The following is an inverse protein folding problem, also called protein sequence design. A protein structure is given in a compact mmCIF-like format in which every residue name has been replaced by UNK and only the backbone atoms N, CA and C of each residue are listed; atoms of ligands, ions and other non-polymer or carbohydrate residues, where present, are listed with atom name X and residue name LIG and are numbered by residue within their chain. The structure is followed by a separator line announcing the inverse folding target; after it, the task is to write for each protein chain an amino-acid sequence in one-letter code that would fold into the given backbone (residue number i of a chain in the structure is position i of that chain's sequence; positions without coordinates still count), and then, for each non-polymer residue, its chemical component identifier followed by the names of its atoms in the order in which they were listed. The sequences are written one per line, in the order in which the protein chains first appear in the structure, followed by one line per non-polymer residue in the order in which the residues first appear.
data_IF_054383498416
#
_entry.id   IF_054383498416
#
_cell.length_a   1.000
_cell.length_b   1.000
_cell.length_c   1.000
_cell.angle_alpha   90.00
_cell.angle_beta   90.00
_cell.angle_gamma   90.00
#
_symmetry.space_group_name_H-M   'P 1'
#
loop_
_entity.id
_entity.type
_entity.pdbx_description
1 polymer ?
#
# COMPACT_ATOMS: atom_id res chain seq x y z
N UNK A 1 12.62 -8.96 -13.76
CA UNK A 1 11.99 -10.14 -12.73
C UNK A 1 11.46 -9.66 -11.62
N UNK A 2 10.70 -9.55 -10.81
CA UNK A 2 10.03 -8.64 -9.89
C UNK A 2 10.55 -9.74 -8.22
N UNK A 3 11.91 -9.17 -7.61
CA UNK A 3 12.64 -10.24 -6.35
C UNK A 3 11.08 -10.15 -5.39
N UNK A 4 10.46 -11.43 -5.23
CA UNK A 4 10.04 -11.71 -3.85
C UNK A 4 10.56 -11.65 -2.51
N UNK A 5 9.84 -10.59 -1.76
CA UNK A 5 10.00 -10.18 -0.41
C UNK A 5 9.58 -11.27 0.45
N UNK A 6 9.99 -11.01 1.77
CA UNK A 6 9.91 -12.29 2.44
C UNK A 6 8.89 -11.59 3.33
N UNK A 7 8.21 -11.91 4.39
CA UNK A 7 7.26 -11.59 5.34
C UNK A 7 7.87 -10.17 5.93
N UNK A 8 8.92 -10.50 6.55
CA UNK A 8 9.69 -9.10 7.69
C UNK A 8 9.84 -8.37 6.57
N UNK A 9 10.41 -8.72 5.83
CA UNK A 9 10.93 -7.69 4.70
C UNK A 9 9.48 -6.64 4.54
N UNK A 10 8.71 -7.30 3.83
CA UNK A 10 7.53 -6.72 3.47
C UNK A 10 6.96 -6.04 4.99
N UNK A 11 7.30 -6.49 5.84
CA UNK A 11 6.69 -6.18 6.96
C UNK A 11 7.71 -4.48 7.49
N UNK A 12 9.01 -4.74 7.04
CA UNK A 12 10.00 -3.19 7.27
C UNK A 12 9.34 -2.41 6.33
N UNK A 13 8.78 -3.15 4.70
CA UNK A 13 8.40 -2.11 3.72
C UNK A 13 7.17 -1.46 4.11
N UNK A 14 6.18 -1.81 4.85
CA UNK A 14 5.52 -1.02 4.96
C UNK A 14 5.29 -0.04 6.13
N UNK A 15 6.54 -0.44 7.47
CA UNK A 15 6.76 0.58 8.67
C UNK A 15 7.35 2.30 7.50
N UNK A 16 8.29 1.76 6.99
CA UNK A 16 9.14 2.77 6.23
C UNK A 16 7.98 3.42 5.19
N UNK A 17 7.24 2.89 4.65
CA UNK A 17 6.19 3.33 3.57
C UNK A 17 5.24 4.35 4.43
N UNK A 18 4.43 3.97 5.92
CA UNK A 18 3.93 4.56 6.98
C UNK A 18 4.25 6.00 7.54
N UNK A 19 5.80 6.13 7.54
CA UNK A 19 6.38 6.81 7.78
C UNK A 19 6.92 7.97 6.32
N UNK A 20 6.55 8.03 5.94
CA UNK A 20 7.13 8.47 4.33
C UNK A 20 5.32 9.20 3.82
N UNK A 21 5.32 10.40 4.30
CA UNK A 21 3.58 10.85 4.58
C UNK A 21 3.41 10.97 2.60
N UNK A 22 4.45 11.67 2.34
CA UNK A 22 4.86 12.39 0.78
C UNK A 22 4.19 11.13 -0.26
N UNK A 23 4.43 10.02 0.30
CA UNK A 23 4.03 8.72 -0.82
C UNK A 23 2.32 8.40 -0.38
N UNK A 24 1.86 8.84 0.73
CA UNK A 24 0.87 8.08 0.68
C UNK A 24 -0.25 9.19 1.26
N UNK A 25 -0.01 10.15 2.01
CA UNK A 25 -1.15 11.09 2.13
C UNK A 25 -1.04 12.38 1.10
N UNK A 26 -2.49 12.15 0.84
CA UNK A 26 -2.95 13.00 -0.73
C UNK A 26 -2.69 14.78 0.25
N UNK A 27 -3.22 14.55 1.51
CA UNK A 27 -3.58 16.18 1.85
C UNK A 27 -2.74 16.68 2.43
N UNK A 28 -0.85 15.99 2.41
CA UNK A 28 0.19 16.63 2.42
C UNK A 28 1.08 17.25 1.53
N UNK A 29 1.12 18.98 2.04
CA UNK A 29 1.99 19.70 0.87
C UNK A 29 3.29 18.84 0.32
N UNK A 30 3.36 17.83 0.56
CA UNK A 30 5.02 17.03 0.41
C UNK A 30 3.94 16.13 -0.75
N UNK A 31 3.01 15.56 -0.77
CA UNK A 31 2.19 14.66 -1.58
C UNK A 31 2.47 15.03 -3.54
N UNK A 32 2.28 16.50 -3.63
CA UNK A 32 2.42 16.70 -4.90
C UNK A 32 4.10 17.21 -5.35
N UNK A 33 5.01 17.31 -4.54
CA UNK A 33 6.29 17.80 -4.73
C UNK A 33 7.27 16.51 -5.19
N UNK A 34 7.48 16.35 -6.61
CA UNK A 34 8.07 15.19 -6.99
C UNK A 34 9.36 14.83 -6.97
N UNK A 35 10.26 15.83 -6.05
CA UNK A 35 11.28 15.29 -5.71
C UNK A 35 11.34 14.96 -4.23
N UNK A 36 10.70 15.10 -3.40
CA UNK A 36 10.42 14.57 -2.64
C UNK A 36 9.80 13.04 -2.58
N UNK A 37 9.07 13.12 -3.36
CA UNK A 37 8.72 11.25 -2.92
C UNK A 37 9.48 10.62 -3.80
N UNK A 38 10.78 11.45 -4.61
CA UNK A 38 11.61 10.39 -5.16
C UNK A 38 12.68 10.21 -4.81
N UNK A 39 12.57 11.30 -3.52
CA UNK A 39 14.56 11.01 -1.83
C UNK A 39 13.56 10.15 -1.17
N UNK A 40 12.39 10.20 -0.99
CA UNK A 40 11.35 9.26 0.05
C UNK A 40 11.82 8.05 -0.64
N UNK A 41 11.33 7.46 -2.14
CA UNK A 41 11.68 6.35 -2.41
C UNK A 41 13.45 5.34 -2.47
N UNK A 42 13.96 6.78 -2.41
CA UNK A 42 15.39 6.02 -2.53
C UNK A 42 16.01 6.04 -1.34
N UNK A 43 15.53 6.56 -0.18
CA UNK A 43 15.67 6.35 1.40
C UNK A 43 15.06 5.22 1.75
N UNK A 44 14.08 5.00 1.08
CA UNK A 44 13.12 3.64 1.65
C UNK A 44 14.29 2.60 1.10
N UNK A 45 14.47 2.55 0.11
CA UNK A 45 15.44 2.17 -0.49
C UNK A 45 16.87 1.22 -0.02
N UNK A 46 17.32 2.57 0.79
CA UNK A 46 18.67 2.48 1.09
C UNK A 46 18.48 2.03 2.36
N UNK A 47 17.17 2.29 3.13
CA UNK A 47 16.92 1.46 4.74
C UNK A 47 16.34 0.00 4.39
N UNK A 48 16.03 -0.30 3.38
CA UNK A 48 15.67 -1.81 3.25
C UNK A 48 17.17 -2.53 3.48
N UNK A 49 18.05 -1.62 3.21
CA UNK A 49 19.58 -2.59 3.51
C UNK A 49 19.84 -3.61 2.06
N UNK A 50 18.63 -3.85 0.97
CA UNK A 50 18.60 -4.94 0.12
C UNK A 50 19.43 -4.73 -0.91
N UNK A 51 20.83 -5.69 -1.15
CA UNK A 51 21.31 -5.51 -2.67
C UNK A 51 20.75 -5.33 -3.48
N UNK A 52 20.99 -4.40 -4.44
CA UNK A 52 20.33 -4.16 -5.69
C UNK A 52 18.79 -3.40 -5.77
N UNK A 53 17.96 -3.11 -4.78
CA UNK A 53 16.85 -2.75 -5.01
C UNK A 53 17.22 -1.42 -4.90
N UNK A 54 16.63 -0.86 -6.19
CA UNK A 54 16.36 0.70 -6.49
C UNK A 54 15.02 1.10 -6.31
N UNK A 55 15.46 2.55 -5.96
CA UNK A 55 13.77 3.01 -5.83
C UNK A 55 12.65 3.03 -6.89
N UNK A 56 12.85 2.74 -7.84
CA UNK A 56 12.07 2.15 -8.71
C UNK A 56 11.07 0.57 -8.67
N UNK A 57 11.86 -0.53 -8.22
CA UNK A 57 11.56 -1.47 -7.76
C UNK A 57 10.33 -1.31 -6.23
N UNK A 58 11.03 -0.47 -5.42
CA UNK A 58 10.17 0.06 -4.02
C UNK A 58 9.06 0.48 -4.47
N UNK A 59 8.68 1.74 -5.57
CA UNK A 59 8.00 2.39 -6.15
C UNK A 59 6.91 1.42 -6.65
N UNK A 60 7.15 -0.04 -7.10
CA UNK A 60 6.70 -1.29 -7.76
C UNK A 60 6.07 -1.79 -6.25
N UNK A 61 7.14 -2.37 -5.75
CA UNK A 61 6.44 -2.81 -4.50
C UNK A 61 4.85 -2.37 -3.54
N UNK A 62 5.44 -1.07 -3.37
CA UNK A 62 4.12 -0.25 -2.93
C UNK A 62 2.99 -0.28 -3.68
N UNK A 63 3.09 -0.64 -5.06
CA UNK A 63 2.29 -0.43 -6.05
C UNK A 63 1.61 -2.07 -5.99
N UNK A 64 2.34 -3.46 -5.79
CA UNK A 64 1.68 -3.92 -5.56
C UNK A 64 1.18 -4.53 -4.12
N UNK A 65 1.93 -4.05 -3.27
CA UNK A 65 1.16 -4.58 -1.63
C UNK A 65 -0.32 -3.48 -1.60
N UNK A 66 -0.45 -2.67 -2.35
CA UNK A 66 -1.60 -1.61 -2.14
C UNK A 66 -2.65 -2.62 -3.01
N UNK A 67 -2.67 -3.24 -4.43
CA UNK A 67 -3.12 -3.98 -5.00
C UNK A 67 -3.53 -5.35 -4.16
N UNK A 68 -2.86 -6.17 -3.72
CA UNK A 68 -3.12 -7.22 -2.36
C UNK A 68 -3.76 -6.83 -1.35
N UNK A 69 -3.67 -5.53 -0.60
CA UNK A 69 -4.18 -4.78 0.01
C UNK A 69 -5.78 -4.72 -0.22
N UNK A 70 -6.24 -3.98 -1.67
CA UNK A 70 -7.41 -4.09 -1.85
C UNK A 70 -8.26 -5.22 -2.02
N UNK A 71 -7.43 -6.31 -2.85
CA UNK A 71 -7.96 -7.85 -2.67
C UNK A 71 -8.29 -8.31 -1.35
N UNK A 72 -7.70 -7.90 -0.42
CA UNK A 72 -7.86 -8.58 0.83
C UNK A 72 -8.74 -7.79 1.35
N UNK A 73 -9.16 -6.16 1.30
CA UNK A 73 -10.28 -5.84 1.49
C UNK A 73 -11.68 -5.80 0.88
N UNK A 74 -11.56 -6.55 -0.12
CA UNK A 74 -13.12 -7.06 -1.56
C UNK A 74 -13.13 -8.39 -0.52
N UNK A 75 -12.02 -9.13 -0.47
CA UNK A 75 -13.05 -10.77 0.80
C UNK A 75 -13.20 -10.09 1.94
N UNK A 76 -12.94 -9.56 3.09
CA UNK A 76 -13.50 -8.86 3.92
C UNK A 76 -15.15 -8.32 3.66
N UNK A 77 -14.97 -7.24 2.76
CA UNK A 77 -16.47 -6.69 2.47
C UNK A 77 -17.39 -7.82 2.01
N UNK A 78 -16.90 -8.92 0.96
CA UNK A 78 -17.59 -10.30 0.44
C UNK A 78 -18.26 -10.98 1.42
N UNK A 79 -17.20 -11.16 2.39
CA UNK A 79 -17.52 -12.31 3.88
C UNK A 79 -18.48 -11.07 4.78
N UNK A 80 -18.55 -10.36 4.44
CA UNK A 80 -19.46 -9.56 5.81
C UNK A 80 -21.09 -9.09 4.88
N UNK A 81 -21.32 -8.84 3.84
CA UNK A 81 -22.65 -9.06 2.78
C UNK A 81 -22.92 -10.40 2.47
N UNK A 82 -22.81 -11.17 2.66
CA UNK A 82 -22.98 -13.06 2.46
C UNK A 82 -23.66 -12.96 3.20
N UNK A 83 -23.79 -12.43 4.56
CA UNK A 83 -24.89 -12.34 5.31
C UNK A 83 -25.54 -14.37 6.18
N UNK A 84 -24.42 -15.05 6.02
CA UNK A 84 -25.11 -16.63 6.10
C UNK A 84 -23.76 -16.57 7.32
N UNK A 85 -23.93 -16.05 9.13
CA UNK A 85 -23.95 -16.66 10.08
C UNK A 85 -22.08 -17.43 10.38
N UNK A 86 -20.98 -17.32 9.64
CA UNK A 86 -19.96 -18.00 9.52
C UNK A 86 -18.76 -17.13 9.33
N UNK A 87 -17.80 -16.73 10.20
CA UNK A 87 -16.81 -16.07 10.66
C UNK A 87 -16.59 -15.29 9.36
N UNK A 88 -16.52 -13.75 9.50
CA UNK A 88 -15.71 -12.78 8.83
C UNK A 88 -14.42 -13.24 8.49
N UNK A 89 -13.86 -12.95 7.25
CA UNK A 89 -13.14 -13.35 6.77
C UNK A 89 -11.99 -11.98 7.11
N UNK A 90 -10.50 -12.92 7.70
CA UNK A 90 -9.38 -11.92 8.95
C UNK A 90 -8.60 -12.09 7.40
N UNK A 91 -7.33 -11.17 7.06
CA UNK A 91 -6.11 -11.48 6.11
C UNK A 91 -5.31 -11.93 7.49
N UNK A 92 -4.84 -12.70 6.85
CA UNK A 92 -3.76 -14.02 8.41
C UNK A 92 -2.12 -13.39 7.67
N UNK A 93 -1.57 -11.88 6.68
CA UNK A 93 -0.52 -11.29 6.27
C UNK A 93 -0.87 -10.35 7.86
N UNK A 94 0.67 -10.41 7.95
CA UNK A 94 1.18 -9.65 9.33
C UNK A 94 0.63 -7.95 8.81
N UNK A 95 1.45 -7.67 7.47
CA UNK A 95 1.59 -6.43 7.30
C UNK A 95 0.14 -5.64 6.76
N UNK A 96 -0.48 -6.57 6.80
CA UNK A 96 -1.99 -5.69 6.76
C UNK A 96 -2.53 -4.90 7.74
N UNK A 97 -2.67 -5.03 8.99
CA UNK A 97 -3.03 -4.42 9.86
C UNK A 97 -1.65 -2.99 10.04
N UNK A 98 -0.63 -2.85 10.34
CA UNK A 98 -0.18 -2.09 9.93
C UNK A 98 0.00 -1.31 8.78
N UNK A 99 -0.38 -1.98 7.33
CA UNK A 99 -0.64 -0.97 6.65
C UNK A 99 -2.13 -0.27 6.65
N UNK A 100 -3.19 -0.76 7.12
CA UNK A 100 -4.42 -0.63 7.60
C UNK A 100 -4.95 0.38 8.11
N UNK A 101 -3.47 0.75 9.57
CA UNK A 101 -3.67 1.26 9.95
C UNK A 101 -3.28 3.09 10.15
N UNK A 102 -2.72 3.31 8.80
CA UNK A 102 -2.74 5.05 8.16
C UNK A 102 -3.02 4.99 6.78
N UNK A 103 -3.00 3.68 5.86
CA UNK A 103 -3.83 3.67 4.53
C UNK A 103 -5.35 3.71 4.68
N UNK A 104 -6.07 3.50 5.40
CA UNK A 104 -7.74 3.41 5.54
C UNK A 104 -8.22 4.70 5.29
N UNK A 105 -7.45 6.00 6.38
CA UNK A 105 -7.85 7.18 6.34
C UNK A 105 -7.80 7.36 4.73
N UNK A 106 -6.44 7.25 4.23
CA UNK A 106 -6.35 8.10 2.36
C UNK A 106 -7.36 7.41 1.63
N UNK A 107 -7.48 5.83 1.90
CA UNK A 107 -8.66 5.42 0.72
C UNK A 107 -10.15 6.05 0.74
N UNK A 108 -10.65 6.18 2.42
CA UNK A 108 -12.17 6.08 2.70
C UNK A 108 -12.46 7.57 2.17
N UNK A 109 -11.34 8.25 1.23
CA UNK A 109 -11.58 10.08 0.80
C UNK A 109 -11.75 9.51 -0.27
N UNK A 110 -11.38 8.83 -1.11
CA UNK A 110 -11.54 8.50 -2.61
C UNK A 110 -12.53 6.93 -3.02
N UNK A 111 -13.87 7.08 -2.10
CA UNK A 111 -14.63 6.65 -2.52
C UNK A 111 -15.93 7.29 -3.51
N UNK A 112 -15.31 7.99 -4.38
CA UNK A 112 -15.91 8.55 -5.63
C UNK A 112 -16.89 6.90 -6.22
N UNK A 113 -18.14 7.18 -6.32
CA UNK A 113 -19.24 6.31 -7.44
C UNK A 113 -18.11 5.56 -8.85
N UNK A 114 -17.52 4.43 -8.24
CA UNK A 114 -17.08 3.58 -9.50
C UNK A 114 -16.92 2.19 -9.14
N UNK A 115 -18.12 1.75 -9.61
CA UNK A 115 -18.49 0.18 -9.40
C UNK A 115 -16.98 -0.63 -10.31
N UNK A 116 -16.73 -1.59 -9.33
CA UNK A 116 -15.48 -2.44 -9.90
C UNK A 116 -14.52 -2.36 -10.93
N UNK A 117 -13.21 -2.57 -9.77
CA UNK A 117 -11.84 -2.43 -10.21
C UNK A 117 -11.06 -1.98 -11.29
N UNK A 118 -11.74 -0.61 -11.58
CA UNK A 118 -10.19 0.08 -12.48
C UNK A 118 -9.64 1.20 -12.18
N UNK A 119 -9.46 1.07 -10.90
CA UNK A 119 -8.40 2.62 -10.62
C UNK A 119 -7.09 2.47 -9.35
N UNK A 120 -6.40 0.69 -10.20
CA UNK A 120 -5.46 0.79 -9.74
C UNK A 120 -4.18 1.67 -9.60
N UNK A 121 -4.40 2.73 -10.97
CA UNK A 121 -3.23 3.22 -11.84
C UNK A 121 -3.19 4.69 -11.10
N UNK A 122 -3.76 5.65 -10.51
CA UNK A 122 -3.26 6.81 -10.48
C UNK A 122 -3.45 7.25 -8.72
N UNK A 123 -2.17 6.49 -8.13
CA UNK A 123 -1.42 6.86 -7.23
C UNK A 123 -0.23 6.96 -7.10
N UNK A 124 0.75 7.55 -8.00
CA UNK A 124 1.55 8.39 -8.57
C UNK A 124 1.60 8.96 -9.72
N UNK A 125 1.49 10.42 -10.16
CA UNK A 125 1.91 11.44 -10.93
C UNK A 125 2.74 10.53 -11.32
N UNK A 126 3.29 10.48 -12.37
CA UNK A 126 4.51 10.22 -13.57
C UNK A 126 5.67 11.14 -13.65
#
# INVERSE_FOLDING_TARGET
MTRKLSEDETLKLVQLYGENECLWDIKSLNYRNKEMRSTALQNMAQQMQIGGLTSTEVKNKIKALRATYYLELDKIQKSTRSGAGGNVYVPKVKWFQALDGFIKNAIVKRKTMVSSYCNLFILFPS
#
